data_IF_488359506736
#
_entry.id   IF_488359506736
#
_cell.length_a   1.000
_cell.length_b   1.000
_cell.length_c   1.000
_cell.angle_alpha   90.00
_cell.angle_beta   90.00
_cell.angle_gamma   90.00
#
_symmetry.space_group_name_H-M   'P 1'
#
loop_
_entity.id
_entity.type
_entity.pdbx_description
1 polymer ?
#
# COMPACT_ATOMS: atom_id res chain seq x y z
N UNK A 1 26.11 68.28 45.77
CA UNK A 1 25.64 67.03 44.69
C UNK A 1 24.52 66.76 44.25
N UNK A 2 23.50 67.31 43.90
CA UNK A 2 22.41 67.01 43.03
C UNK A 2 22.43 65.92 42.08
N UNK A 3 21.86 65.20 42.28
CA UNK A 3 21.51 64.05 40.71
C UNK A 3 20.29 64.09 40.00
N UNK A 4 20.71 63.93 38.74
CA UNK A 4 19.89 64.49 37.44
C UNK A 4 18.96 63.11 37.25
N UNK A 5 18.09 63.50 37.44
CA UNK A 5 16.61 62.21 36.87
C UNK A 5 16.75 62.22 35.70
N UNK A 6 16.37 60.95 35.05
CA UNK A 6 16.34 60.29 33.54
C UNK A 6 15.11 59.61 33.50
N UNK A 7 14.09 60.41 32.44
CA UNK A 7 12.49 60.27 32.18
C UNK A 7 12.62 59.23 31.06
N UNK A 8 12.08 57.69 31.44
CA UNK A 8 11.50 56.94 30.58
C UNK A 8 10.25 57.60 29.96
N UNK A 9 10.38 57.22 29.00
CA UNK A 9 8.86 57.70 27.49
C UNK A 9 8.90 55.53 27.67
N UNK A 10 7.34 55.46 27.56
CA UNK A 10 7.26 54.31 27.55
C UNK A 10 6.66 54.40 25.58
N UNK A 11 7.29 53.54 24.96
CA UNK A 11 6.66 52.97 23.13
C UNK A 11 5.68 52.39 23.25
N UNK A 12 4.38 52.32 23.23
CA UNK A 12 2.61 51.75 22.94
C UNK A 12 3.07 51.01 21.58
N UNK A 13 3.38 49.71 21.57
CA UNK A 13 3.30 48.94 21.05
C UNK A 13 1.59 48.13 20.60
N UNK A 14 0.78 48.60 19.71
CA UNK A 14 -0.27 48.08 19.40
C UNK A 14 -0.24 46.46 18.77
N UNK A 15 -0.64 46.03 19.36
CA UNK A 15 -0.86 44.36 19.21
C UNK A 15 -2.42 44.11 17.82
N UNK A 16 -1.93 44.12 17.07
CA UNK A 16 -3.13 43.85 15.76
C UNK A 16 -3.79 42.34 16.31
N UNK A 17 -4.38 41.53 16.89
CA UNK A 17 -5.19 40.49 17.30
C UNK A 17 -5.90 40.01 16.23
N UNK A 18 -5.57 38.95 15.60
CA UNK A 18 -6.13 38.36 14.13
C UNK A 18 -6.86 37.01 14.80
N UNK A 19 -8.00 37.24 14.84
CA UNK A 19 -9.49 36.80 15.28
C UNK A 19 -9.63 35.14 14.45
N UNK A 20 -9.98 34.14 14.61
CA UNK A 20 -10.60 33.23 13.92
C UNK A 20 -11.37 33.53 12.80
N UNK A 21 -11.64 33.67 11.60
CA UNK A 21 -13.08 34.28 10.78
C UNK A 21 -13.35 32.78 10.83
N UNK A 22 -14.50 33.14 11.13
CA UNK A 22 -15.65 32.48 11.82
C UNK A 22 -16.69 32.53 9.98
N UNK A 23 -16.48 31.49 9.40
CA UNK A 23 -16.90 31.60 8.24
C UNK A 23 -18.90 32.08 8.07
N UNK A 24 -19.17 33.00 7.55
CA UNK A 24 -20.56 33.44 7.77
C UNK A 24 -21.54 33.00 7.30
N UNK A 25 -22.63 32.50 7.71
CA UNK A 25 -23.45 31.68 6.63
C UNK A 25 -24.15 32.43 5.77
N UNK A 26 -24.26 31.58 4.21
CA UNK A 26 -24.36 32.57 2.68
C UNK A 26 -25.86 33.44 3.31
N UNK A 27 -25.95 34.65 2.87
CA UNK A 27 -27.07 35.58 2.69
C UNK A 27 -28.36 35.22 2.39
N UNK A 28 -29.40 35.79 2.62
CA UNK A 28 -30.73 34.85 2.09
C UNK A 28 -30.70 34.93 0.46
N UNK A 29 -31.16 34.20 -0.39
CA UNK A 29 -31.23 34.05 -1.58
C UNK A 29 -29.92 33.88 -2.10
N UNK A 30 -28.52 33.47 -1.60
CA UNK A 30 -27.50 32.83 -2.88
C UNK A 30 -28.03 30.76 -2.51
N UNK A 31 -27.98 30.74 -3.84
CA UNK A 31 -27.75 29.23 -3.59
C UNK A 31 -26.44 28.64 -3.20
N UNK A 32 -26.85 27.62 -2.28
CA UNK A 32 -25.68 26.92 -1.56
C UNK A 32 -24.61 26.99 -2.58
N UNK A 33 -23.69 27.35 -2.20
CA UNK A 33 -22.23 26.46 -3.58
C UNK A 33 -22.50 25.21 -4.06
N UNK A 34 -22.26 25.03 -5.17
CA UNK A 34 -22.28 23.63 -5.79
C UNK A 34 -21.27 22.50 -5.30
N UNK A 35 -21.98 21.46 -4.23
CA UNK A 35 -21.30 20.96 -3.42
C UNK A 35 -20.16 19.96 -4.06
N UNK A 36 -20.62 19.52 -5.52
CA UNK A 36 -20.22 18.79 -6.70
C UNK A 36 -18.51 19.48 -7.00
N UNK A 37 -18.97 20.79 -7.44
CA UNK A 37 -18.03 21.47 -7.87
C UNK A 37 -16.39 21.72 -6.94
N UNK A 38 -17.17 21.69 -5.76
CA UNK A 38 -16.24 21.64 -4.61
C UNK A 38 -15.29 20.56 -4.11
N UNK A 39 -16.08 19.69 -4.34
CA UNK A 39 -15.59 18.10 -4.31
C UNK A 39 -14.62 17.92 -5.54
N UNK A 40 -15.26 18.13 -6.93
CA UNK A 40 -14.17 18.11 -7.83
C UNK A 40 -12.77 18.93 -8.08
N UNK A 41 -13.15 20.15 -6.95
CA UNK A 41 -11.79 21.24 -6.48
C UNK A 41 -11.03 20.23 -5.38
N UNK A 42 -11.19 19.64 -4.82
CA UNK A 42 -10.92 19.06 -3.84
C UNK A 42 -10.61 20.22 -2.18
N UNK A 43 -11.87 21.09 -2.89
CA UNK A 43 -12.05 21.53 -1.62
C UNK A 43 -12.94 21.44 -0.14
N UNK A 44 -12.36 20.15 0.54
CA UNK A 44 -13.30 19.42 1.11
C UNK A 44 -13.50 20.12 2.48
N UNK A 45 -13.31 20.96 3.04
CA UNK A 45 -14.12 21.36 4.07
C UNK A 45 -15.01 22.40 3.90
N UNK A 46 -15.03 23.01 2.63
CA UNK A 46 -16.05 23.87 1.74
C UNK A 46 -17.18 23.01 1.32
N UNK A 47 -16.77 21.83 0.52
CA UNK A 47 -17.84 20.91 0.02
C UNK A 47 -18.87 20.75 1.64
N UNK A 48 -18.13 20.20 2.51
CA UNK A 48 -18.88 19.66 3.65
C UNK A 48 -19.51 21.33 4.47
N UNK A 49 -19.01 21.97 4.52
CA UNK A 49 -20.03 23.12 5.37
C UNK A 49 -20.82 23.28 3.78
N UNK A 50 -21.09 23.44 2.92
CA UNK A 50 -22.00 23.74 1.82
C UNK A 50 -22.82 22.29 1.67
N UNK A 51 -22.19 21.28 2.57
CA UNK A 51 -23.48 20.49 2.53
C UNK A 51 -24.13 20.46 3.45
N UNK A 52 -23.25 20.75 4.64
CA UNK A 52 -24.79 20.76 5.69
C UNK A 52 -26.12 21.49 5.61
N UNK A 53 -26.03 22.76 4.21
CA UNK A 53 -26.79 23.66 3.77
C UNK A 53 -28.52 22.43 3.32
N UNK A 54 -27.74 21.17 2.93
CA UNK A 54 -28.81 20.48 2.36
C UNK A 54 -29.69 19.70 3.88
N UNK A 55 -30.93 19.48 2.94
CA UNK A 55 -31.67 18.50 4.19
C UNK A 55 -31.43 17.51 4.13
N UNK A 56 -30.74 16.57 3.25
CA UNK A 56 -31.08 15.20 3.38
C UNK A 56 -29.19 14.93 3.59
N UNK A 57 -29.11 14.36 4.89
CA UNK A 57 -27.94 14.02 5.18
C UNK A 57 -26.53 13.45 4.74
N UNK A 58 -26.82 12.68 3.60
CA UNK A 58 -26.88 11.95 1.85
C UNK A 58 -25.48 12.78 1.80
N UNK A 59 -25.96 14.34 1.59
CA UNK A 59 -24.99 14.94 1.02
C UNK A 59 -23.32 15.23 1.85
N UNK A 60 -23.65 15.26 3.14
CA UNK A 60 -22.34 15.66 3.97
C UNK A 60 -21.87 13.67 3.89
N UNK A 61 -22.73 12.93 4.17
CA UNK A 61 -21.51 11.83 3.71
C UNK A 61 -21.50 11.14 2.32
N UNK A 62 -21.86 11.94 1.12
CA UNK A 62 -21.15 11.79 -0.29
C UNK A 62 -19.45 12.58 0.25
N UNK A 63 -19.97 13.91 0.23
CA UNK A 63 -18.63 14.62 0.61
C UNK A 63 -17.29 13.96 1.04
N UNK A 64 -17.53 13.07 2.81
CA UNK A 64 -16.96 12.73 2.99
C UNK A 64 -16.25 11.56 2.43
N UNK A 65 -17.23 10.53 1.45
CA UNK A 65 -17.13 9.05 0.68
C UNK A 65 -16.20 9.48 -0.21
N UNK A 66 -16.51 11.32 -1.20
CA UNK A 66 -15.90 11.35 -1.92
C UNK A 66 -14.09 11.90 -1.73
N UNK A 67 -14.17 12.25 -0.48
CA UNK A 67 -12.54 12.68 0.22
C UNK A 67 -11.55 11.38 0.48
N UNK A 68 -12.63 10.42 0.66
CA UNK A 68 -11.70 9.13 1.57
C UNK A 68 -11.38 8.42 0.20
N UNK A 69 -12.39 9.02 -0.75
CA UNK A 69 -11.37 8.49 -2.16
C UNK A 69 -10.47 8.96 -2.83
N UNK A 70 -9.64 9.68 -2.00
CA UNK A 70 -9.22 10.77 -2.85
C UNK A 70 -7.55 10.48 -2.14
N UNK A 71 -6.52 10.51 -2.58
CA UNK A 71 -5.02 10.23 -2.07
C UNK A 71 -4.98 10.91 -0.73
N UNK A 72 -3.98 10.69 -0.03
CA UNK A 72 -3.33 11.59 1.12
C UNK A 72 -4.81 12.65 1.74
N UNK A 73 -5.60 12.53 1.57
CA UNK A 73 -6.90 13.51 1.79
C UNK A 73 -8.06 12.81 3.30
N UNK A 74 -7.44 11.66 3.47
CA UNK A 74 -7.80 10.91 5.12
C UNK A 74 -6.63 10.11 5.77
N UNK A 75 -7.10 9.83 7.37
CA UNK A 75 -6.21 9.38 8.06
C UNK A 75 -6.87 7.64 7.92
N UNK A 76 -5.69 6.41 8.36
CA UNK A 76 -5.97 4.97 8.70
C UNK A 76 -7.43 4.78 9.19
N UNK A 77 -7.76 5.33 10.57
CA UNK A 77 -8.66 4.95 11.16
C UNK A 77 -9.89 5.72 10.62
N UNK A 78 -10.01 6.63 10.38
CA UNK A 78 -11.08 7.50 9.59
C UNK A 78 -11.52 6.97 8.33
N UNK A 79 -11.00 6.15 7.83
CA UNK A 79 -11.23 5.61 5.82
C UNK A 79 -11.67 4.20 6.79
N UNK A 80 -11.13 3.52 7.69
CA UNK A 80 -11.60 2.17 8.28
C UNK A 80 -12.95 2.50 9.27
N UNK A 81 -12.98 3.16 9.76
CA UNK A 81 -14.25 3.74 10.80
C UNK A 81 -15.84 3.81 9.44
N UNK A 82 -15.50 4.81 8.29
CA UNK A 82 -16.44 4.81 7.28
C UNK A 82 -16.77 3.29 6.52
N UNK A 83 -15.50 2.34 6.55
CA UNK A 83 -16.16 1.06 5.54
C UNK A 83 -16.65 0.57 6.26
N UNK A 84 -16.21 0.15 7.72
CA UNK A 84 -17.20 -0.27 8.73
C UNK A 84 -18.70 -0.50 8.83
N UNK A 85 -18.78 1.43 8.98
CA UNK A 85 -20.24 1.94 9.30
C UNK A 85 -21.12 1.84 7.77
N UNK A 86 -20.63 1.75 6.65
CA UNK A 86 -20.68 1.74 5.36
C UNK A 86 -20.25 0.89 4.35
N UNK A 87 -20.77 -0.69 4.62
CA UNK A 87 -20.52 -2.06 4.04
C UNK A 87 -20.82 -1.96 2.79
N UNK A 88 -22.03 -1.64 2.64
CA UNK A 88 -22.38 -1.35 1.21
C UNK A 88 -21.97 0.20 -0.07
N UNK A 89 -21.60 0.69 0.32
CA UNK A 89 -20.58 1.84 -0.39
C UNK A 89 -20.00 1.25 -1.29
N UNK A 90 -19.89 1.50 -2.54
CA UNK A 90 -19.70 1.70 -3.92
C UNK A 90 -17.97 1.67 -3.59
N UNK A 91 -16.93 1.22 -4.39
CA UNK A 91 -15.56 1.12 -4.61
C UNK A 91 -14.84 0.58 -2.75
N UNK A 92 -15.53 -0.29 -2.14
CA UNK A 92 -14.73 -0.69 -1.13
C UNK A 92 -13.42 -0.84 -0.96
N UNK A 93 -13.06 -1.31 -2.35
CA UNK A 93 -11.47 -2.33 -2.88
C UNK A 93 -10.66 -0.85 -2.76
N UNK A 94 -11.26 0.09 -3.35
CA UNK A 94 -10.67 1.68 -3.76
C UNK A 94 -10.25 2.42 -2.07
N UNK A 95 -11.58 1.89 -1.19
CA UNK A 95 -11.12 2.49 0.05
C UNK A 95 -10.13 1.88 0.79
N UNK A 96 -10.38 0.19 0.44
CA UNK A 96 -9.14 -0.10 1.35
C UNK A 96 -8.03 0.08 1.01
N UNK A 97 -7.74 0.08 -0.37
CA UNK A 97 -6.41 0.87 -0.94
C UNK A 97 -5.87 1.61 -0.19
N UNK A 98 -6.91 3.41 -0.25
CA UNK A 98 -6.27 4.13 0.57
C UNK A 98 -6.46 3.96 2.63
N UNK A 99 -6.97 3.35 2.98
CA UNK A 99 -6.35 2.95 3.96
C UNK A 99 -5.19 2.67 4.52
N UNK A 100 -4.97 1.26 3.02
CA UNK A 100 -3.70 0.88 3.46
C UNK A 100 -2.10 1.90 2.95
N UNK A 101 -2.50 2.66 2.26
CA UNK A 101 -1.97 3.58 1.63
C UNK A 101 -1.49 4.51 3.12
N UNK A 102 -3.01 5.21 4.02
CA UNK A 102 -3.00 5.61 4.78
C UNK A 102 -2.09 5.32 6.02
N UNK A 103 -2.15 3.97 6.10
CA UNK A 103 -1.82 2.92 7.16
C UNK A 103 0.11 3.10 7.32
N UNK A 104 0.37 3.10 5.68
CA UNK A 104 1.80 2.76 5.53
C UNK A 104 2.83 3.88 6.28
N UNK A 105 2.13 5.26 6.20
CA UNK A 105 2.31 6.61 6.50
C UNK A 105 2.00 6.66 7.89
N UNK A 106 1.43 5.95 8.55
CA UNK A 106 0.71 6.52 9.80
C UNK A 106 1.64 6.66 10.77
N UNK A 107 2.22 7.89 11.62
CA UNK A 107 3.22 8.29 12.18
C UNK A 107 2.77 8.00 13.15
N UNK A 108 1.73 7.94 14.28
CA UNK A 108 1.39 7.33 15.54
C UNK A 108 1.61 5.62 16.07
N UNK A 109 1.95 5.35 16.49
CA UNK A 109 2.85 3.35 16.55
C UNK A 109 1.21 2.91 17.39
N UNK A 110 1.04 4.03 18.42
CA UNK A 110 -0.53 3.51 19.07
C UNK A 110 -1.85 3.19 18.01
N UNK A 111 -2.05 4.32 17.31
CA UNK A 111 -3.06 4.50 15.70
C UNK A 111 -2.73 3.03 14.75
N UNK A 112 -1.79 2.86 14.47
CA UNK A 112 -0.90 2.03 14.16
C UNK A 112 -1.69 0.47 14.28
N UNK A 113 -1.06 0.70 15.31
CA UNK A 113 -1.05 -0.41 16.22
C UNK A 113 -2.23 -0.98 16.21
N UNK A 114 -3.60 -0.39 16.64
CA UNK A 114 -4.91 -0.45 16.69
C UNK A 114 -5.47 -1.07 14.95
N UNK A 115 -5.13 -0.07 14.39
CA UNK A 115 -5.49 -0.28 13.04
C UNK A 115 -4.63 -2.14 12.57
N UNK A 116 -3.70 -2.12 12.76
CA UNK A 116 -2.96 -3.44 12.47
C UNK A 116 -4.23 -4.66 13.05
N UNK A 117 -4.18 -4.63 14.33
CA UNK A 117 -4.65 -5.59 15.01
C UNK A 117 -6.65 -5.68 14.47
N UNK A 118 -7.13 -4.23 14.39
CA UNK A 118 -8.54 -4.46 13.88
C UNK A 118 -8.78 -4.85 12.16
N UNK A 119 -8.37 -4.60 11.55
CA UNK A 119 -8.62 -5.06 10.19
C UNK A 119 -7.03 -5.20 9.06
N UNK A 120 -6.82 -6.78 8.73
CA UNK A 120 -5.70 -7.06 7.83
C UNK A 120 -5.01 -5.88 6.82
N UNK A 121 -4.32 -5.42 7.02
CA UNK A 121 -3.43 -4.67 5.64
C UNK A 121 -3.34 -5.77 4.27
N UNK A 122 -3.71 -5.59 3.53
CA UNK A 122 -2.84 -6.07 2.05
C UNK A 122 -1.79 -5.36 1.57
N UNK A 123 -1.30 -4.03 1.24
CA UNK A 123 -0.27 -3.44 0.60
C UNK A 123 0.91 -3.95 1.19
N UNK A 124 1.74 -3.83 0.36
CA UNK A 124 3.00 -4.20 0.90
C UNK A 124 3.82 -3.17 1.98
N UNK A 125 3.68 -1.88 1.49
CA UNK A 125 4.20 -0.90 2.84
C UNK A 125 3.25 -0.62 3.92
N UNK A 126 2.10 -0.92 4.04
CA UNK A 126 1.13 -0.93 5.05
C UNK A 126 1.45 -2.42 5.91
N UNK A 127 1.89 -3.17 5.61
CA UNK A 127 2.31 -4.47 6.04
C UNK A 127 3.65 -4.45 6.81
N UNK A 128 4.47 -3.77 6.31
CA UNK A 128 5.89 -3.44 6.53
C UNK A 128 5.47 -2.55 7.56
N UNK A 129 5.01 -1.70 7.67
CA UNK A 129 4.51 -0.79 9.12
C UNK A 129 3.61 -1.84 10.08
N UNK A 130 3.08 -2.06 9.52
CA UNK A 130 2.39 -3.35 10.63
C UNK A 130 3.51 -4.13 11.29
N UNK A 131 4.51 -4.77 10.89
CA UNK A 131 5.50 -5.35 11.10
C UNK A 131 6.51 -4.27 12.03
N UNK A 132 6.80 -3.28 11.99
CA UNK A 132 7.59 -2.27 12.05
C UNK A 132 7.00 -1.95 13.79
N UNK A 133 5.58 -2.21 13.69
CA UNK A 133 4.82 -1.50 14.55
C UNK A 133 4.73 -2.41 15.98
N UNK A 134 4.60 -3.66 15.29
CA UNK A 134 4.29 -5.34 16.46
C UNK A 134 6.02 -5.49 17.51
N UNK A 135 6.61 -5.14 16.24
CA UNK A 135 8.39 -5.52 16.48
C UNK A 135 8.26 -4.27 18.24
N UNK A 136 8.31 -3.34 17.68
CA UNK A 136 7.87 -2.37 18.96
C UNK A 136 7.17 -2.20 20.67
N UNK A 137 6.40 -2.99 20.01
CA UNK A 137 5.75 -3.54 20.94
C UNK A 137 5.18 -4.91 21.25
N UNK A 138 6.74 -5.40 21.17
CA UNK A 138 6.79 -6.53 21.90
C UNK A 138 6.37 -8.18 21.76
N UNK A 139 5.78 -7.79 19.56
CA UNK A 139 5.26 -8.60 19.13
C UNK A 139 6.10 -9.38 18.45
N UNK A 140 6.61 -10.38 18.87
CA UNK A 140 7.66 -10.75 17.12
C UNK A 140 7.12 -11.64 16.38
N UNK A 141 6.51 -12.45 16.66
CA UNK A 141 5.15 -13.55 15.84
C UNK A 141 4.77 -12.73 14.91
N UNK A 142 4.29 -11.72 15.35
CA UNK A 142 2.99 -10.84 14.54
C UNK A 142 4.09 -9.74 13.74
N UNK A 143 4.73 -9.59 14.73
CA UNK A 143 6.22 -8.99 13.54
C UNK A 143 6.48 -9.28 12.13
N UNK A 144 6.75 -10.86 12.53
CA UNK A 144 7.79 -11.93 11.48
C UNK A 144 6.40 -12.13 10.67
N UNK A 145 5.42 -12.65 11.05
CA UNK A 145 4.14 -12.81 10.17
C UNK A 145 3.45 -11.81 9.06
N UNK A 146 3.74 -10.34 9.53
CA UNK A 146 3.97 -9.22 8.79
C UNK A 146 4.48 -9.20 7.75
N UNK A 147 5.67 -8.84 7.81
CA UNK A 147 7.47 -8.89 7.36
C UNK A 147 7.21 -10.28 6.12
N UNK A 148 6.97 -11.18 6.41
CA UNK A 148 7.31 -12.30 5.15
C UNK A 148 5.55 -11.96 4.55
N UNK A 149 4.38 -11.60 4.26
CA UNK A 149 3.34 -11.01 3.95
C UNK A 149 3.93 -9.93 3.08
N UNK A 150 4.49 -9.13 3.63
CA UNK A 150 5.13 -7.63 3.13
C UNK A 150 6.08 -8.45 2.06
N UNK A 151 6.55 -9.26 2.28
CA UNK A 151 7.95 -9.48 1.20
C UNK A 151 7.34 -10.35 -0.01
N UNK A 152 6.19 -11.58 0.39
CA UNK A 152 5.88 -12.15 -1.04
C UNK A 152 4.67 -11.20 -1.19
N UNK A 153 4.45 -10.18 -1.22
CA UNK A 153 3.63 -8.95 -1.62
C UNK A 153 4.53 -7.96 -2.62
N UNK A 154 4.13 -6.55 -2.84
CA UNK A 154 4.50 -5.58 -3.73
C UNK A 154 6.04 -5.10 -3.16
N UNK A 155 6.90 -5.92 -2.55
CA UNK A 155 8.25 -5.61 -2.65
C UNK A 155 8.65 -5.54 -3.61
N UNK A 156 9.01 -4.72 -5.02
CA UNK A 156 9.75 -4.83 -6.09
C UNK A 156 10.84 -3.87 -6.50
N UNK A 157 11.30 -2.71 -5.91
CA UNK A 157 12.11 -2.07 -6.12
C UNK A 157 13.14 -2.01 -5.47
N UNK A 158 14.69 -2.26 -6.17
CA UNK A 158 15.92 -2.77 -5.50
C UNK A 158 16.07 -2.58 -4.39
N UNK A 159 16.06 -0.60 -4.24
CA UNK A 159 16.66 -0.23 -3.14
C UNK A 159 15.87 -0.63 -1.78
N UNK A 160 14.30 -0.75 -2.20
CA UNK A 160 13.33 -0.69 -1.15
C UNK A 160 13.79 -2.67 -0.75
N UNK A 161 13.89 -3.79 -1.62
CA UNK A 161 14.24 -4.88 -1.45
C UNK A 161 15.18 -5.02 -0.31
N UNK A 162 16.75 -3.96 -0.40
CA UNK A 162 17.95 -4.33 0.35
C UNK A 162 17.89 -3.49 1.66
N UNK A 163 16.47 -2.38 1.91
CA UNK A 163 16.51 -1.90 2.92
C UNK A 163 15.58 -2.96 4.07
N UNK A 164 14.52 -3.82 3.21
CA UNK A 164 13.62 -4.71 3.87
C UNK A 164 14.36 -5.92 4.44
N UNK A 165 15.01 -6.43 3.76
CA UNK A 165 16.28 -7.48 3.99
C UNK A 165 16.97 -7.48 5.11
N UNK A 166 17.82 -5.81 5.16
CA UNK A 166 18.58 -5.68 6.58
C UNK A 166 17.63 -5.50 7.89
N UNK A 167 16.10 -5.06 7.65
CA UNK A 167 15.59 -5.21 8.88
C UNK A 167 15.04 -6.37 9.20
N UNK A 168 14.48 -6.97 8.36
CA UNK A 168 13.65 -8.25 8.12
C UNK A 168 14.37 -9.87 7.92
N UNK A 169 15.51 -9.61 6.95
CA UNK A 169 16.04 -10.82 6.28
C UNK A 169 15.95 -11.84 7.13
N UNK A 170 16.38 -12.01 8.20
CA UNK A 170 16.01 -12.91 9.48
C UNK A 170 15.02 -13.90 9.42
N UNK A 171 14.03 -12.99 8.96
CA UNK A 171 12.23 -14.09 9.67
C UNK A 171 12.26 -14.68 8.50
N UNK A 172 12.69 -14.58 7.39
CA UNK A 172 12.16 -14.43 5.94
C UNK A 172 12.88 -15.48 5.32
N UNK A 173 11.87 -17.46 5.32
CA UNK A 173 12.60 -18.81 5.31
C UNK A 173 12.41 -19.14 3.66
N UNK A 174 12.75 -19.86 3.83
CA UNK A 174 13.19 -20.76 2.18
C UNK A 174 11.74 -20.61 1.23
N UNK A 175 10.41 -21.04 1.74
CA UNK A 175 9.20 -20.90 1.61
C UNK A 175 8.72 -19.79 0.78
N UNK A 176 9.33 -18.74 1.88
CA UNK A 176 8.82 -17.09 1.37
C UNK A 176 9.39 -17.07 0.79
N UNK A 177 10.66 -17.30 0.62
CA UNK A 177 11.56 -17.21 -1.16
C UNK A 177 10.70 -17.55 -1.74
N UNK A 178 10.42 -18.53 -2.26
CA UNK A 178 9.88 -19.50 -3.02
C UNK A 178 8.82 -18.88 -3.70
N UNK A 179 7.25 -18.39 -2.60
CA UNK A 179 6.58 -17.85 -2.72
C UNK A 179 6.60 -16.67 -3.44
N UNK A 180 7.50 -15.60 -2.94
CA UNK A 180 7.76 -14.67 -3.46
C UNK A 180 8.19 -14.44 -5.10
N UNK A 181 8.58 -15.58 -5.55
CA UNK A 181 9.44 -16.08 -6.57
C UNK A 181 8.63 -16.29 -7.75
N UNK A 182 7.73 -17.34 -7.25
CA UNK A 182 6.67 -17.78 -7.76
C UNK A 182 5.65 -16.45 -8.39
N UNK A 183 5.19 -15.95 -7.38
CA UNK A 183 4.32 -14.91 -7.89
C UNK A 183 5.01 -13.60 -9.09
N UNK A 184 6.45 -12.99 -8.44
CA UNK A 184 6.63 -12.25 -9.16
C UNK A 184 7.33 -12.83 -10.57
N UNK A 185 7.29 -14.16 -11.16
CA UNK A 185 7.73 -15.00 -12.11
C UNK A 185 6.63 -14.93 -13.03
N UNK A 186 5.30 -14.55 -12.74
CA UNK A 186 3.75 -13.70 -13.36
C UNK A 186 4.10 -12.55 -13.38
N UNK A 187 4.38 -11.42 -12.80
CA UNK A 187 4.00 -9.98 -12.77
C UNK A 187 5.27 -9.24 -13.08
N UNK A 188 6.28 -9.69 -12.81
CA UNK A 188 7.54 -9.30 -13.04
C UNK A 188 9.24 -10.18 -12.96
N UNK A 189 9.16 -10.06 -14.03
CA UNK A 189 10.80 -11.00 -14.25
C UNK A 189 11.72 -10.73 -14.10
N UNK A 190 11.90 -9.10 -14.48
CA UNK A 190 12.98 -8.66 -13.85
C UNK A 190 13.72 -8.83 -12.07
N UNK A 191 12.00 -8.68 -11.30
CA UNK A 191 12.60 -8.96 -9.81
C UNK A 191 12.55 -10.23 -9.50
N UNK A 192 11.97 -11.19 -10.46
CA UNK A 192 12.16 -12.20 -10.02
C UNK A 192 13.36 -12.84 -10.51
N UNK A 193 14.14 -12.41 -11.50
CA UNK A 193 15.26 -12.83 -11.78
C UNK A 193 16.30 -12.54 -10.87
N UNK A 194 16.15 -11.61 -9.51
CA UNK A 194 17.20 -11.33 -8.81
C UNK A 194 16.53 -12.15 -7.90
N UNK A 195 15.51 -12.50 -7.40
CA UNK A 195 14.63 -13.67 -6.55
C UNK A 195 15.28 -14.55 -6.79
N UNK A 196 15.51 -15.23 -7.88
CA UNK A 196 16.27 -16.54 -8.27
C UNK A 196 17.50 -16.65 -7.73
N UNK A 197 18.74 -15.67 -7.86
CA UNK A 197 19.64 -15.64 -6.95
C UNK A 197 19.82 -15.92 -5.91
N UNK A 198 18.58 -15.63 -4.84
CA UNK A 198 18.15 -15.62 -3.17
C UNK A 198 17.96 -17.42 -2.88
N UNK A 199 16.94 -18.14 -3.81
CA UNK A 199 16.76 -19.29 -3.62
C UNK A 199 17.67 -20.84 -3.21
N UNK A 200 17.68 -21.48 -3.00
CA UNK A 200 18.67 -22.58 -2.52
C UNK A 200 19.13 -23.08 -4.30
N UNK A 201 20.02 -24.13 -4.63
CA UNK A 201 20.52 -24.34 -5.44
C UNK A 201 19.01 -25.16 -6.35
N UNK A 202 18.25 -25.88 -5.54
CA UNK A 202 17.30 -26.91 -6.10
C UNK A 202 16.24 -25.79 -6.66
N UNK A 203 15.86 -24.97 -5.66
CA UNK A 203 14.41 -24.03 -6.07
C UNK A 203 15.17 -23.15 -7.24
N UNK A 204 16.21 -22.54 -7.41
CA UNK A 204 17.18 -21.72 -8.26
C UNK A 204 17.10 -22.60 -9.55
N UNK A 205 17.64 -23.60 -9.36
CA UNK A 205 17.40 -24.10 -10.64
C UNK A 205 15.87 -24.41 -11.53
N UNK A 206 14.70 -24.82 -11.03
CA UNK A 206 13.75 -24.66 -10.88
C UNK A 206 13.09 -23.14 -11.50
N UNK A 207 13.45 -22.41 -10.64
CA UNK A 207 13.56 -20.92 -11.27
C UNK A 207 13.96 -20.44 -12.42
N UNK A 208 15.17 -20.50 -12.77
CA UNK A 208 15.78 -20.50 -13.73
C UNK A 208 15.31 -20.82 -15.01
N UNK A 209 14.65 -22.51 -15.00
CA UNK A 209 14.03 -22.79 -15.64
C UNK A 209 12.56 -22.34 -16.20
N UNK A 210 11.55 -21.96 -15.19
CA UNK A 210 10.50 -21.26 -15.71
C UNK A 210 10.91 -19.86 -16.07
N UNK A 211 11.63 -18.98 -15.73
CA UNK A 211 11.87 -17.86 -16.36
C UNK A 211 12.85 -17.94 -17.69
N UNK A 212 13.58 -18.70 -17.56
CA UNK A 212 13.67 -19.50 -19.83
C UNK A 212 12.87 -19.60 -20.98
N UNK A 213 11.85 -20.69 -20.13
CA UNK A 213 10.59 -20.51 -20.58
C UNK A 213 9.61 -19.53 -21.15
N UNK A 214 9.59 -18.67 -19.86
CA UNK A 214 9.06 -17.59 -19.99
C UNK A 214 9.29 -16.54 -21.10
N UNK A 215 10.93 -16.47 -21.30
CA UNK A 215 11.60 -15.80 -22.10
C UNK A 215 11.96 -16.21 -23.53
N UNK A 216 10.99 -17.50 -23.56
CA UNK A 216 11.56 -17.69 -25.19
C UNK A 216 13.08 -18.60 -25.50
N UNK A 217 13.63 -18.57 -24.52
CA UNK A 217 15.37 -19.01 -24.29
C UNK A 217 15.63 -20.37 -24.95
N UNK A 218 16.12 -20.87 -25.97
CA UNK A 218 16.19 -21.59 -26.49
C UNK A 218 17.20 -23.14 -25.45
N UNK A 219 17.85 -22.09 -24.56
CA UNK A 219 18.19 -23.15 -23.54
C UNK A 219 17.18 -23.64 -22.57
N UNK A 220 16.07 -23.11 -22.57
CA UNK A 220 14.79 -23.66 -22.18
C UNK A 220 14.70 -25.62 -21.37
N UNK A 221 14.48 -26.16 -22.59
CA UNK A 221 14.62 -27.48 -22.54
C UNK A 221 15.70 -28.01 -21.50
N UNK A 222 17.12 -27.51 -21.58
CA UNK A 222 18.57 -28.47 -20.57
C UNK A 222 18.08 -27.59 -19.63
N UNK A 223 17.85 -26.69 -19.22
CA UNK A 223 17.57 -26.08 -17.40
C UNK A 223 16.47 -27.14 -17.20
N UNK A 224 15.72 -27.32 -18.02
CA UNK A 224 14.22 -27.85 -17.54
C UNK A 224 15.02 -29.63 -17.14
N UNK A 225 16.22 -30.22 -18.21
CA UNK A 225 16.60 -31.33 -17.71
C UNK A 225 17.36 -31.41 -16.10
N UNK A 226 17.91 -29.87 -16.21
CA UNK A 226 18.93 -29.91 -14.68
C UNK A 226 17.83 -29.55 -13.46
N UNK A 227 16.66 -29.39 -13.14
CA UNK A 227 15.66 -29.34 -12.11
C UNK A 227 15.68 -30.84 -11.85
N UNK A 228 15.34 -30.77 -10.39
CA UNK A 228 15.22 -32.49 -9.65
C UNK A 228 13.74 -32.39 -9.87
N UNK A 229 14.17 -34.41 -10.10
CA UNK A 229 13.04 -34.99 -10.54
C UNK A 229 11.32 -34.48 -9.25
N UNK A 230 11.84 -34.45 -8.65
CA UNK A 230 10.84 -33.94 -7.26
C UNK A 230 10.23 -32.86 -7.36
N UNK A 231 11.17 -31.65 -8.38
CA UNK A 231 10.15 -30.39 -8.63
C UNK A 231 9.87 -30.11 -9.51
N UNK A 232 9.75 -31.06 -10.76
CA UNK A 232 9.44 -30.88 -12.37
C UNK A 232 7.98 -30.87 -12.26
N UNK A 233 7.25 -31.27 -11.13
CA UNK A 233 5.31 -31.50 -11.61
C UNK A 233 5.15 -29.89 -10.44
N UNK A 234 5.95 -28.68 -10.47
CA UNK A 234 5.82 -27.50 -10.42
C UNK A 234 4.51 -26.93 -11.20
N UNK A 235 3.48 -26.76 -11.12
CA UNK A 235 2.38 -26.08 -11.50
C UNK A 235 2.89 -25.02 -12.41
N UNK A 236 3.59 -23.64 -12.00
CA UNK A 236 4.14 -22.94 -12.63
C UNK A 236 5.00 -23.17 -13.56
N UNK A 237 5.68 -24.35 -13.58
CA UNK A 237 7.13 -24.55 -14.60
C UNK A 237 6.16 -25.73 -15.58
N UNK A 238 5.15 -26.37 -15.38
CA UNK A 238 4.04 -26.63 -16.22
C UNK A 238 3.52 -25.47 -17.41
N UNK A 239 3.29 -24.54 -16.87
CA UNK A 239 2.13 -23.76 -17.44
C UNK A 239 3.25 -22.71 -18.55
N UNK A 240 4.58 -22.90 -18.01
CA UNK A 240 5.29 -21.94 -18.53
C UNK A 240 5.94 -22.67 -19.70
N UNK A 241 6.26 -24.33 -19.57
CA UNK A 241 6.66 -25.46 -20.57
C UNK A 241 5.29 -25.02 -21.19
N UNK A 242 4.25 -25.46 -21.15
CA UNK A 242 3.20 -25.51 -21.95
C UNK A 242 2.58 -24.25 -22.66
N UNK A 243 2.72 -23.36 -22.24
CA UNK A 243 2.94 -21.31 -23.22
C UNK A 243 3.86 -21.24 -24.40
N UNK A 244 5.02 -21.97 -24.00
CA UNK A 244 6.31 -22.36 -25.08
C UNK A 244 6.18 -22.79 -25.92
N UNK A 245 5.44 -24.02 -25.91
CA UNK A 245 5.37 -25.16 -26.94
C UNK A 245 4.03 -24.86 -27.46
N UNK A 246 2.81 -23.93 -26.98
CA UNK A 246 2.25 -23.54 -28.02
C UNK A 246 2.64 -22.21 -28.47
N UNK A 247 3.40 -21.21 -27.96
CA UNK A 247 4.22 -19.91 -29.07
C UNK A 247 4.93 -20.41 -30.14
N UNK A 248 6.14 -21.91 -30.18
CA UNK A 248 6.70 -22.49 -30.54
C UNK A 248 5.70 -23.20 -31.95
N UNK A 249 4.49 -23.30 -31.71
CA UNK A 249 3.64 -24.40 -32.56
C UNK A 249 3.60 -25.55 -32.62
N UNK A 250 3.89 -26.17 -31.53
CA UNK A 250 4.32 -27.52 -30.81
C UNK A 250 2.75 -27.96 -30.04
N UNK A 251 1.74 -27.82 -30.47
CA UNK A 251 0.48 -27.93 -30.14
C UNK A 251 0.05 -29.41 -29.46
N UNK A 252 0.52 -30.26 -30.14
CA UNK A 252 0.61 -31.75 -29.70
C UNK A 252 1.47 -32.06 -28.86
N UNK A 253 3.04 -31.19 -28.72
CA UNK A 253 3.52 -31.80 -27.81
C UNK A 253 3.62 -30.64 -26.28
N UNK A 254 2.57 -29.60 -26.13
CA UNK A 254 1.97 -28.90 -25.46
C UNK A 254 1.00 -29.80 -24.84
N UNK A 255 -0.51 -30.86 -25.43
CA UNK A 255 -0.92 -31.50 -25.14
C UNK A 255 -0.59 -32.75 -24.29
N UNK A 256 0.51 -33.24 -24.73
CA UNK A 256 1.12 -34.26 -24.26
C UNK A 256 1.71 -34.28 -22.68
N UNK A 257 1.98 -33.14 -22.52
CA UNK A 257 2.29 -32.31 -21.29
C UNK A 257 0.97 -32.91 -19.83
N UNK A 258 0.40 -33.20 -20.34
CA UNK A 258 -1.31 -33.35 -19.66
C UNK A 258 -1.78 -35.01 -19.81
#
# INVERSE_FOLDING_TARGET
MTMPCVRFLPILLLALAAGPAAAQPPAPGQSPPDVIALVRADRWAEAQAAAAGYPDPVAGKLVTYYRLLAPNAAGTAEIAAFMASSPDWPQQATLARRRDEALAGEPDDSVALAECDRTPAKAAAALLRCAETYDRAGRPGDSAAMARRAWISDVTDPAWEARFLMGFGTVIGRDDQWRRFDRLAWTDTASAARQASRLDPADRARAEARLAFRRDDPNAPALLAAVPESQRADPGLFLDQARWLRRAGQDDAALALW
#
